data_IF_115798147557
#
_entry.id   IF_115798147557
#
_cell.length_a   1.000
_cell.length_b   1.000
_cell.length_c   1.000
_cell.angle_alpha   90.00
_cell.angle_beta   90.00
_cell.angle_gamma   90.00
#
_symmetry.space_group_name_H-M   'P 1'
#
loop_
_entity.id
_entity.type
_entity.pdbx_description
1 polymer ?
#
# COMPACT_ATOMS: atom_id res chain seq x y z
N UNK A 1 -1.78 -7.30 -25.47
CA UNK A 1 -2.44 -7.65 -24.11
C UNK A 1 -1.60 -6.82 -22.57
N UNK A 2 -2.37 -5.77 -22.59
CA UNK A 2 -1.95 -5.27 -21.25
C UNK A 2 -2.02 -5.85 -19.84
N UNK A 3 -1.26 -5.46 -19.19
CA UNK A 3 -1.12 -5.69 -17.83
C UNK A 3 -2.65 -5.97 -16.65
N UNK A 4 -2.98 -4.65 -17.35
CA UNK A 4 -4.23 -4.29 -16.48
C UNK A 4 -5.40 -4.28 -17.68
N UNK A 5 -6.18 -4.80 -16.83
CA UNK A 5 -7.93 -4.17 -17.66
C UNK A 5 -8.82 -4.38 -16.82
N UNK A 6 -9.86 -3.26 -17.56
CA UNK A 6 -11.10 -2.73 -16.70
C UNK A 6 -12.23 -3.13 -17.25
N UNK A 7 -13.11 -3.36 -16.96
CA UNK A 7 -14.78 -3.44 -17.28
C UNK A 7 -15.85 -3.06 -16.06
N UNK A 8 -16.44 -2.15 -16.65
CA UNK A 8 -17.91 -1.66 -15.88
C UNK A 8 -18.78 -2.85 -15.52
N UNK A 9 -19.53 -3.10 -14.61
CA UNK A 9 -20.43 -3.65 -14.63
C UNK A 9 -22.05 -2.63 -14.69
N UNK A 10 -22.77 -3.87 -14.63
CA UNK A 10 -24.75 -3.39 -14.97
C UNK A 10 -24.55 -2.34 -13.80
N UNK A 11 -24.39 -2.71 -12.25
CA UNK A 11 -24.18 -1.67 -10.68
C UNK A 11 -23.51 -0.51 -11.27
N UNK A 12 -22.59 -0.34 -12.05
CA UNK A 12 -21.74 0.77 -12.26
C UNK A 12 -20.26 0.63 -11.59
N UNK A 13 -20.03 -0.55 -11.14
CA UNK A 13 -18.49 -0.87 -10.32
C UNK A 13 -17.60 -1.41 -11.68
N UNK A 14 -16.56 -0.16 -11.40
CA UNK A 14 -15.34 -0.82 -12.58
C UNK A 14 -14.82 -1.36 -12.13
N UNK A 15 -14.22 -3.01 -12.47
CA UNK A 15 -13.63 -4.07 -11.94
C UNK A 15 -12.28 -3.83 -13.15
N UNK A 16 -11.30 -3.45 -12.06
CA UNK A 16 -9.72 -3.45 -12.35
C UNK A 16 -8.94 -4.48 -12.17
N UNK A 17 -9.09 -5.43 -13.38
CA UNK A 17 -7.87 -6.53 -13.13
C UNK A 17 -6.71 -6.50 -13.49
N UNK A 18 -5.49 -7.18 -13.07
CA UNK A 18 -4.25 -6.66 -12.84
C UNK A 18 -3.91 -8.57 -13.06
N UNK A 19 -3.20 -9.01 -14.19
CA UNK A 19 -3.14 -10.14 -14.94
C UNK A 19 -1.65 -9.93 -15.57
N UNK A 20 -0.52 -9.82 -15.18
CA UNK A 20 0.61 -9.64 -15.99
C UNK A 20 0.81 -10.73 -17.33
N UNK A 21 1.05 -10.58 -18.39
CA UNK A 21 1.34 -11.55 -19.43
C UNK A 21 2.28 -12.20 -19.51
N UNK A 22 1.95 -13.69 -19.43
CA UNK A 22 3.40 -14.46 -19.73
C UNK A 22 3.84 -14.95 -18.41
N UNK A 23 3.45 -14.04 -17.16
CA UNK A 23 3.95 -14.44 -16.06
C UNK A 23 2.80 -15.45 -14.94
N UNK A 24 3.66 -16.21 -13.84
CA UNK A 24 2.98 -17.11 -13.33
C UNK A 24 2.21 -15.78 -12.08
N UNK A 25 2.97 -14.96 -11.74
CA UNK A 25 2.43 -14.15 -10.52
C UNK A 25 2.44 -12.47 -11.23
N UNK A 26 1.77 -11.73 -11.25
CA UNK A 26 1.77 -10.12 -11.14
C UNK A 26 2.65 -9.46 -10.52
N UNK A 27 3.70 -8.50 -11.50
CA UNK A 27 4.80 -8.05 -11.27
C UNK A 27 4.94 -6.33 -11.84
N UNK A 28 4.94 -5.64 -10.64
CA UNK A 28 5.22 -4.21 -10.96
C UNK A 28 5.73 -3.76 -11.85
N UNK A 29 5.44 -3.55 -13.19
CA UNK A 29 6.46 -2.82 -14.08
C UNK A 29 6.33 -1.35 -14.13
N UNK A 30 7.14 -0.17 -14.42
CA UNK A 30 6.54 1.12 -14.48
C UNK A 30 5.59 1.51 -15.89
N UNK A 31 5.17 0.34 -16.76
CA UNK A 31 4.12 0.77 -17.51
C UNK A 31 2.78 0.27 -16.41
N UNK A 32 2.92 -0.98 -16.19
CA UNK A 32 1.82 -1.22 -15.07
C UNK A 32 1.14 -0.16 -13.50
N UNK A 33 2.09 0.55 -13.61
CA UNK A 33 2.17 1.68 -13.00
C UNK A 33 1.21 3.20 -13.09
N UNK A 34 1.90 3.39 -14.56
CA UNK A 34 1.13 4.55 -15.79
C UNK A 34 -0.06 3.67 -15.99
N UNK A 35 -0.86 2.43 -16.43
CA UNK A 35 -1.65 2.14 -16.75
C UNK A 35 -2.55 1.65 -15.63
N UNK A 36 -2.26 1.28 -15.08
CA UNK A 36 -3.42 1.30 -13.13
C UNK A 36 -3.79 2.87 -13.17
N UNK A 37 -2.93 3.75 -13.00
CA UNK A 37 -3.41 5.34 -12.61
C UNK A 37 -3.97 5.49 -14.01
N UNK A 38 -3.86 5.23 -15.26
CA UNK A 38 -4.81 5.91 -16.16
C UNK A 38 -6.13 5.20 -16.25
N UNK A 39 -6.38 3.95 -16.22
CA UNK A 39 -7.70 3.15 -15.62
C UNK A 39 -8.12 3.87 -14.22
N UNK A 40 -7.64 3.74 -13.47
CA UNK A 40 -7.90 5.07 -12.03
C UNK A 40 -9.32 5.96 -12.84
N UNK A 41 -7.78 7.43 -13.35
CA UNK A 41 -8.45 8.57 -13.66
C UNK A 41 -9.56 8.14 -14.74
N UNK A 42 -9.39 6.90 -16.18
CA UNK A 42 -11.04 7.06 -16.65
C UNK A 42 -12.22 6.70 -15.82
N UNK A 43 -12.04 5.80 -14.73
CA UNK A 43 -12.88 5.21 -13.70
C UNK A 43 -13.52 6.40 -13.09
N UNK A 44 -12.88 7.54 -12.55
CA UNK A 44 -12.84 8.31 -11.59
C UNK A 44 -13.63 9.56 -12.51
N UNK A 45 -13.40 9.88 -13.52
CA UNK A 45 -14.26 10.61 -14.83
C UNK A 45 -15.54 10.28 -15.44
N UNK A 46 -15.74 8.73 -15.71
CA UNK A 46 -16.54 8.11 -15.70
C UNK A 46 -18.17 8.56 -14.73
N UNK A 47 -18.82 9.73 -14.74
CA UNK A 47 -20.06 9.61 -14.48
C UNK A 47 -20.89 8.02 -13.95
N UNK A 48 -20.74 7.19 -14.56
CA UNK A 48 -21.69 5.80 -14.22
C UNK A 48 -20.73 5.22 -13.24
N UNK A 49 -19.65 5.37 -12.91
CA UNK A 49 -19.26 4.50 -12.16
C UNK A 49 -19.39 5.40 -10.78
N UNK A 50 -19.59 4.47 -9.66
CA UNK A 50 -20.01 4.57 -8.48
C UNK A 50 -18.44 4.18 -7.65
N UNK A 51 -17.74 3.25 -8.33
CA UNK A 51 -16.62 2.97 -7.35
C UNK A 51 -16.14 1.79 -8.20
N UNK A 52 -14.59 1.35 -7.65
CA UNK A 52 -13.62 0.75 -8.37
C UNK A 52 -13.35 -0.72 -7.33
N UNK A 53 -13.19 -1.76 -8.10
CA UNK A 53 -12.64 -2.53 -7.41
C UNK A 53 -11.42 -3.06 -8.09
N UNK A 54 -10.26 -3.35 -7.19
CA UNK A 54 -8.79 -3.74 -8.19
C UNK A 54 -8.85 -4.93 -7.49
N UNK A 55 -8.52 -5.95 -8.25
CA UNK A 55 -8.15 -7.67 -7.54
C UNK A 55 -6.84 -7.88 -9.30
N UNK A 56 -6.80 -9.53 -9.08
CA UNK A 56 -6.17 -10.16 -10.26
C UNK A 56 -6.94 -11.36 -10.93
N UNK A 57 -6.22 -11.23 -12.17
CA UNK A 57 -6.89 -12.02 -12.99
C UNK A 57 -5.97 -13.46 -12.32
N UNK A 58 -4.96 -13.72 -11.76
CA UNK A 58 -4.45 -14.51 -11.12
C UNK A 58 -4.60 -15.22 -9.84
N UNK A 59 -4.57 -16.58 -9.18
CA UNK A 59 -4.53 -17.50 -8.08
C UNK A 59 -4.00 -16.57 -6.83
N UNK A 60 -2.89 -15.54 -7.39
CA UNK A 60 -2.14 -14.70 -6.63
C UNK A 60 -2.33 -13.21 -6.67
N UNK A 61 -2.35 -12.38 -5.60
CA UNK A 61 -2.19 -10.91 -6.26
C UNK A 61 -1.19 -10.16 -6.88
N UNK A 62 0.12 -9.99 -6.07
CA UNK A 62 1.18 -9.60 -6.56
C UNK A 62 2.67 -10.04 -5.83
N UNK A 63 3.82 -10.15 -6.79
CA UNK A 63 4.68 -10.66 -5.91
C UNK A 63 5.78 -9.66 -5.63
N UNK A 64 5.28 -8.46 -6.09
CA UNK A 64 6.27 -7.09 -5.48
C UNK A 64 6.57 -6.45 -6.72
N UNK A 65 7.55 -5.70 -6.86
CA UNK A 65 8.56 -4.53 -7.93
C UNK A 65 9.13 -5.56 -9.14
N UNK A 66 9.13 -5.46 -9.93
CA UNK A 66 10.18 -6.38 -10.77
C UNK A 66 11.79 -5.24 -10.57
N UNK A 67 12.11 -6.37 -9.98
CA UNK A 67 13.83 -5.89 -9.42
C UNK A 67 14.86 -4.84 -10.69
N UNK A 68 14.01 -5.55 -11.81
CA UNK A 68 14.92 -4.69 -13.37
C UNK A 68 14.72 -3.08 -13.12
N UNK A 69 13.59 -2.75 -12.31
CA UNK A 69 13.45 -1.41 -12.41
C UNK A 69 14.79 -0.79 -11.06
N UNK A 70 14.88 -1.64 -9.91
CA UNK A 70 15.54 -0.67 -9.35
C UNK A 70 17.04 -0.97 -9.51
N UNK A 71 17.36 -2.17 -10.68
CA UNK A 71 19.07 -1.80 -11.40
C UNK A 71 19.03 -0.70 -12.49
N UNK A 72 17.47 -0.68 -13.31
CA UNK A 72 18.13 0.30 -14.19
C UNK A 72 17.96 1.55 -13.63
N UNK A 73 17.59 1.79 -12.33
CA UNK A 73 17.61 3.14 -11.64
C UNK A 73 18.66 3.46 -11.37
N UNK A 74 19.87 2.62 -11.12
CA UNK A 74 21.07 3.04 -10.46
C UNK A 74 21.85 3.46 -11.63
N UNK A 75 21.46 1.94 -12.91
CA UNK A 75 22.75 2.46 -13.83
C UNK A 75 22.32 3.51 -14.93
N UNK A 76 21.30 4.22 -14.68
CA UNK A 76 20.54 5.00 -15.89
C UNK A 76 22.00 6.13 -16.48
N UNK A 77 21.37 6.78 -17.55
CA UNK A 77 23.02 7.23 -17.89
C UNK A 77 22.99 8.75 -17.78
N UNK A 78 23.94 9.43 -16.84
CA UNK A 78 23.99 10.53 -16.81
C UNK A 78 23.22 11.69 -16.13
N UNK A 79 22.41 11.41 -15.19
CA UNK A 79 21.72 11.92 -13.68
C UNK A 79 21.89 10.84 -12.76
N UNK A 80 21.95 11.68 -11.97
CA UNK A 80 22.36 11.50 -10.53
C UNK A 80 21.62 10.76 -10.03
N UNK A 81 21.80 8.75 -10.02
CA UNK A 81 20.80 8.13 -9.70
C UNK A 81 20.16 7.98 -8.58
N UNK A 82 20.54 9.43 -6.97
CA UNK A 82 19.75 9.34 -6.43
C UNK A 82 18.04 10.05 -6.53
N UNK A 83 18.59 11.16 -7.29
CA UNK A 83 17.41 12.25 -8.04
C UNK A 83 16.90 11.15 -8.95
N UNK A 84 17.03 10.48 -9.71
CA UNK A 84 16.45 9.51 -10.50
C UNK A 84 15.50 8.60 -9.90
N UNK A 85 15.92 8.00 -8.62
CA UNK A 85 15.41 6.88 -7.49
C UNK A 85 14.40 7.66 -6.78
N UNK A 86 14.42 8.93 -6.18
CA UNK A 86 13.37 9.93 -5.43
C UNK A 86 12.43 10.16 -6.28
N UNK A 87 12.31 10.77 -7.74
CA UNK A 87 11.80 11.24 -8.91
C UNK A 87 10.40 9.87 -9.15
N UNK A 88 11.53 8.54 -9.11
CA UNK A 88 10.66 7.12 -9.63
C UNK A 88 9.44 6.90 -7.99
N UNK A 89 10.06 6.94 -7.12
CA UNK A 89 9.22 6.73 -5.61
C UNK A 89 8.32 7.83 -5.92
N UNK A 90 8.62 9.54 -6.04
CA UNK A 90 7.84 10.61 -5.85
C UNK A 90 6.41 10.28 -6.79
N UNK A 91 6.74 9.89 -8.02
CA UNK A 91 5.37 9.43 -8.91
C UNK A 91 4.88 8.14 -8.34
N UNK A 92 5.49 7.29 -8.19
CA UNK A 92 4.57 6.25 -7.46
C UNK A 92 3.94 6.78 -5.84
N UNK A 93 4.13 7.37 -4.96
CA UNK A 93 3.34 8.14 -4.28
C UNK A 93 2.02 8.85 -4.34
N UNK A 94 2.50 9.67 -6.01
CA UNK A 94 1.87 10.41 -6.70
C UNK A 94 0.50 10.01 -6.93
N UNK A 95 0.15 8.79 -7.80
CA UNK A 95 -0.39 7.80 -8.21
C UNK A 95 -0.91 6.54 -6.60
N UNK A 96 -0.27 6.71 -5.87
CA UNK A 96 -1.14 5.63 -4.93
C UNK A 96 -1.89 6.92 -3.97
N UNK A 97 -1.29 7.92 -3.77
CA UNK A 97 -2.05 9.29 -3.39
C UNK A 97 -3.35 9.60 -4.24
N UNK A 98 -3.19 9.76 -5.43
CA UNK A 98 -4.87 9.75 -6.20
C UNK A 98 -5.33 9.20 -6.05
N UNK A 99 -5.09 7.37 -5.81
CA UNK A 99 -6.11 5.90 -5.71
C UNK A 99 -6.39 6.63 -4.38
N UNK A 100 -5.67 6.84 -3.13
CA UNK A 100 -5.98 6.83 -1.90
C UNK A 100 -7.75 8.34 -1.81
N UNK A 101 -7.08 9.07 -2.43
CA UNK A 101 -8.17 10.43 -2.38
C UNK A 101 -9.61 9.69 -3.43
N UNK A 102 -9.16 9.18 -4.65
CA UNK A 102 -10.43 9.00 -5.45
C UNK A 102 -11.38 9.89 -6.29
N UNK A 103 -10.86 11.29 -6.29
CA UNK A 103 -11.67 12.01 -6.67
C UNK A 103 -12.10 13.38 -5.46
N UNK A 104 -11.75 13.24 -4.66
CA UNK A 104 -12.07 13.72 -3.55
C UNK A 104 -11.93 15.60 -3.03
N UNK A 105 -12.63 15.89 -3.09
CA UNK A 105 -12.77 17.03 -2.46
C UNK A 105 -11.44 17.75 -1.46
N UNK A 106 -10.31 17.84 -1.44
CA UNK A 106 -9.45 17.68 -0.16
C UNK A 106 -10.27 18.96 0.77
N UNK A 107 -10.84 19.69 0.64
CA UNK A 107 -10.96 20.80 1.36
C UNK A 107 -12.05 20.40 2.15
N UNK A 108 -13.05 19.29 1.87
CA UNK A 108 -14.76 18.89 2.17
C UNK A 108 -14.43 17.08 2.69
N UNK A 109 -13.20 16.80 1.91
CA UNK A 109 -13.57 15.29 2.05
C UNK A 109 -14.71 14.51 1.92
N UNK A 110 -15.23 15.30 0.27
CA UNK A 110 -16.00 14.62 0.12
C UNK A 110 -16.11 14.57 -1.91
N UNK A 111 -17.26 13.62 -2.30
CA UNK A 111 -17.76 13.22 -3.73
C UNK A 111 -16.27 12.48 -4.38
N UNK A 112 -15.61 11.66 -3.32
CA UNK A 112 -15.12 10.84 -4.27
C UNK A 112 -15.33 9.83 -4.37
N UNK A 113 -14.95 8.60 -4.97
CA UNK A 113 -15.51 7.13 -5.26
C UNK A 113 -14.75 5.94 -4.75
N UNK A 114 -15.32 5.20 -4.14
CA UNK A 114 -15.22 3.91 -3.35
C UNK A 114 -14.30 3.27 -4.06
N UNK A 115 -12.89 2.54 -3.39
CA UNK A 115 -11.92 1.95 -3.91
C UNK A 115 -11.76 0.48 -2.36
N UNK A 116 -11.91 -0.29 -3.07
CA UNK A 116 -11.81 -1.85 -2.23
C UNK A 116 -10.52 -2.29 -3.22
N UNK A 117 -9.61 -2.98 -2.56
CA UNK A 117 -8.80 -4.37 -3.36
C UNK A 117 -9.26 -5.64 -2.52
N UNK A 118 -9.67 -6.27 -3.92
CA UNK A 118 -9.58 -7.74 -3.73
C UNK A 118 -8.64 -8.90 -3.76
N UNK A 119 -8.16 -9.78 -2.87
CA UNK A 119 -7.01 -10.36 -3.06
C UNK A 119 -7.18 -11.82 -3.00
N UNK A 120 -7.02 -12.15 -4.06
CA UNK A 120 -7.39 -13.83 -4.07
C UNK A 120 -6.51 -14.17 -3.72
N UNK A 121 -4.70 -13.97 -3.30
CA UNK A 121 -3.98 -14.28 -2.79
C UNK A 121 -2.70 -13.81 -2.33
N UNK A 122 -1.58 -14.49 -2.38
CA UNK A 122 -0.26 -13.31 -1.72
C UNK A 122 -0.17 -12.39 -2.79
N UNK A 123 -0.30 -11.22 -1.82
CA UNK A 123 0.22 -9.97 -1.59
C UNK A 123 1.57 -9.34 -0.96
N UNK A 124 2.54 -8.89 -1.76
CA UNK A 124 3.65 -9.13 -1.18
C UNK A 124 4.48 -7.70 -2.16
N UNK A 125 5.16 -6.79 -1.44
CA UNK A 125 5.49 -5.32 -1.25
C UNK A 125 4.49 -4.73 -1.94
N UNK A 126 5.24 -3.97 -3.52
CA UNK A 126 4.17 -3.21 -3.99
C UNK A 126 2.48 -3.54 -4.09
N UNK A 127 2.89 -5.00 -4.17
CA UNK A 127 1.20 -5.92 -4.22
C UNK A 127 0.66 -5.83 -2.80
N UNK A 128 1.48 -5.34 -1.56
CA UNK A 128 -0.03 -4.86 -0.41
C UNK A 128 0.33 -3.25 -0.60
N UNK A 129 1.16 -2.73 -0.67
CA UNK A 129 1.17 -0.95 -0.91
C UNK A 129 -0.05 -0.72 -1.50
N UNK A 130 -0.24 -1.06 -2.88
CA UNK A 130 -1.31 -0.63 -3.97
C UNK A 130 -2.72 -0.92 -3.02
N UNK A 131 -2.60 -1.72 -2.55
CA UNK A 131 -4.33 -2.13 -1.55
C UNK A 131 -4.03 -0.99 -0.34
N UNK A 132 -2.96 -0.97 0.34
CA UNK A 132 -3.07 -0.18 1.37
C UNK A 132 -3.39 1.68 1.30
N UNK A 133 -3.47 1.65 -0.33
CA UNK A 133 -3.83 3.15 -0.84
C UNK A 133 -5.21 2.70 -0.94
N UNK A 134 -6.14 1.44 -1.28
CA UNK A 134 -7.10 1.27 -1.51
C UNK A 134 -8.11 1.61 -0.01
N UNK A 135 -9.44 2.13 0.09
CA UNK A 135 -9.95 1.86 1.15
C UNK A 135 -10.26 1.03 2.05
N UNK A 136 -10.87 -0.14 1.60
CA UNK A 136 -11.06 -1.43 2.05
C UNK A 136 -10.60 -2.57 1.75
N UNK A 137 -9.99 -3.49 2.08
CA UNK A 137 -8.98 -4.56 1.58
C UNK A 137 -9.52 -5.54 2.05
N UNK A 138 -9.86 -6.82 0.99
CA UNK A 138 -10.67 -7.67 1.37
C UNK A 138 -9.85 -9.02 0.72
N UNK A 139 -9.63 -9.99 1.35
CA UNK A 139 -8.94 -11.23 0.99
C UNK A 139 -9.23 -12.53 1.32
N UNK A 140 -9.04 -13.28 0.23
CA UNK A 140 -9.95 -15.01 -0.08
C UNK A 140 -8.93 -15.56 1.10
N UNK A 141 -10.03 -16.58 2.17
CA UNK A 141 -9.83 -17.44 2.89
C UNK A 141 -8.80 -18.38 2.55
N UNK A 142 -7.29 -18.03 2.31
CA UNK A 142 -6.59 -18.84 1.73
C UNK A 142 -5.26 -19.10 2.59
N UNK A 143 -5.26 -20.40 3.29
CA UNK A 143 -4.06 -20.13 4.82
C UNK A 143 -2.65 -20.23 3.71
N UNK A 144 -2.73 -20.62 2.30
CA UNK A 144 -1.15 -20.57 2.20
C UNK A 144 -0.64 -19.20 1.47
N UNK A 145 -1.39 -18.09 1.32
CA UNK A 145 -1.32 -16.79 0.99
C UNK A 145 -0.87 -16.05 1.79
N UNK A 146 0.38 -15.39 1.42
CA UNK A 146 1.28 -14.71 2.45
C UNK A 146 1.14 -13.09 1.56
N UNK A 147 0.69 -12.14 2.90
CA UNK A 147 0.47 -11.32 2.82
C UNK A 147 1.75 -10.07 3.91
N UNK A 148 2.18 -9.08 3.09
CA UNK A 148 3.49 -8.29 3.72
C UNK A 148 4.20 -7.70 3.42
N UNK A 149 5.20 -6.87 3.70
CA UNK A 149 5.90 -6.39 3.14
C UNK A 149 7.85 -6.85 3.44
N UNK A 150 7.99 -7.68 2.83
CA UNK A 150 9.29 -8.60 2.66
C UNK A 150 10.87 -7.69 2.56
N UNK A 151 10.32 -6.23 2.08
CA UNK A 151 11.58 -5.71 1.30
C UNK A 151 13.14 -5.77 2.25
N UNK A 152 12.70 -5.46 3.72
CA UNK A 152 14.05 -5.74 4.63
C UNK A 152 14.25 -6.74 4.75
N UNK A 153 14.19 -7.81 4.15
CA UNK A 153 15.59 -9.21 4.04
C UNK A 153 15.86 -9.33 2.52
N UNK A 154 15.51 -8.19 1.58
CA UNK A 154 17.06 -8.16 0.67
C UNK A 154 17.72 -7.00 0.66
N UNK A 155 17.48 -6.01 1.87
CA UNK A 155 18.36 -4.80 2.01
C UNK A 155 17.87 -3.63 1.58
N UNK A 156 16.75 -3.20 1.23
CA UNK A 156 15.90 -2.20 1.44
C UNK A 156 14.68 -2.02 2.29
N UNK A 157 13.24 -1.47 2.37
CA UNK A 157 12.65 -0.85 3.14
C UNK A 157 11.24 -0.29 2.16
N UNK A 158 9.90 -0.95 2.14
CA UNK A 158 9.24 -0.62 1.35
C UNK A 158 9.50 1.17 1.20
N UNK A 159 8.84 1.79 -0.02
CA UNK A 159 9.07 2.92 -0.93
C UNK A 159 7.82 3.60 -1.31
N UNK A 160 6.99 2.69 -1.40
CA UNK A 160 5.88 2.95 -2.43
C UNK A 160 4.67 3.32 -1.09
N UNK A 161 5.11 4.24 0.09
CA UNK A 161 4.36 4.38 1.32
C UNK A 161 3.68 3.49 2.03
N UNK A 162 4.22 1.73 1.86
CA UNK A 162 3.87 1.20 2.53
C UNK A 162 4.29 1.49 4.16
N UNK A 163 5.87 1.84 4.47
CA UNK A 163 5.90 2.16 5.83
C UNK A 163 5.13 3.28 6.55
N UNK A 164 4.93 4.48 5.77
CA UNK A 164 4.19 5.43 6.36
C UNK A 164 2.49 4.69 6.82
N UNK A 165 1.82 4.17 5.24
CA UNK A 165 0.31 3.78 5.52
C UNK A 165 0.51 2.77 6.86
N UNK A 166 1.43 2.24 7.10
CA UNK A 166 1.27 0.82 7.82
C UNK A 166 1.44 1.41 9.52
N UNK A 167 2.23 2.40 9.25
CA UNK A 167 2.53 3.36 10.81
C UNK A 167 1.67 4.27 11.45
N UNK A 168 1.06 4.65 10.13
CA UNK A 168 -0.32 5.14 10.11
C UNK A 168 -1.42 4.69 10.57
N UNK A 169 -1.47 3.77 10.11
CA UNK A 169 -3.13 2.71 10.26
C UNK A 169 -2.60 1.57 11.59
N UNK A 170 -1.33 1.46 12.20
CA UNK A 170 -1.53 0.68 13.35
C UNK A 170 -0.39 1.00 14.69
N UNK A 171 0.15 2.12 13.83
CA UNK A 171 1.03 2.76 15.21
C UNK A 171 2.54 2.00 14.91
N UNK A 172 3.71 2.67 15.10
CA UNK A 172 4.87 2.17 15.06
C UNK A 172 5.38 0.63 15.59
N UNK A 173 4.70 0.46 16.80
CA UNK A 173 5.01 -0.84 17.29
C UNK A 173 4.61 -2.02 16.68
N UNK A 174 3.34 -2.09 16.55
CA UNK A 174 2.51 -2.94 15.72
C UNK A 174 2.92 -3.28 14.43
N UNK A 175 3.49 -2.26 13.92
CA UNK A 175 4.28 -2.40 12.30
C UNK A 175 5.28 -2.96 12.15
N UNK A 176 5.92 -2.87 13.06
CA UNK A 176 7.53 -2.93 13.34
C UNK A 176 8.11 -4.73 12.65
N UNK A 177 6.95 -5.63 13.25
CA UNK A 177 7.38 -7.28 12.53
C UNK A 177 7.26 -6.94 10.99
N UNK A 178 6.51 -6.55 10.34
CA UNK A 178 5.87 -6.60 9.21
C UNK A 178 7.01 -5.31 8.50
N UNK A 179 7.45 -4.28 8.76
CA UNK A 179 8.44 -3.81 8.54
C UNK A 179 10.12 -3.94 8.52
N UNK A 180 10.66 -4.17 10.48
CA UNK A 180 11.91 -4.56 10.64
C UNK A 180 12.04 -6.03 10.47
N UNK A 181 11.15 -7.05 10.69
CA UNK A 181 11.81 -8.55 10.30
C UNK A 181 10.94 -8.76 8.79
N UNK A 182 10.40 -8.20 8.30
CA UNK A 182 9.79 -8.81 6.83
C UNK A 182 8.88 -10.16 6.99
N UNK A 183 7.93 -9.84 8.49
CA UNK A 183 6.65 -10.88 8.57
C UNK A 183 5.82 -10.99 7.58
N UNK A 184 5.62 -12.31 7.34
CA UNK A 184 4.56 -12.82 5.82
C UNK A 184 3.32 -13.01 7.00
N UNK A 185 1.85 -12.61 6.64
CA UNK A 185 0.69 -13.47 7.61
C UNK A 185 0.06 -14.01 6.28
N UNK A 186 -0.56 -15.07 6.85
CA UNK A 186 -1.68 -15.63 6.50
C UNK A 186 -2.91 -14.26 6.52
N UNK A 187 -4.05 -14.52 5.57
CA UNK A 187 -5.12 -13.83 5.42
C UNK A 187 -5.48 -13.58 6.41
N UNK A 188 -6.20 -14.42 7.93
CA UNK A 188 -6.58 -14.38 9.07
C UNK A 188 -5.15 -13.85 10.15
N UNK A 189 -4.00 -14.11 9.89
CA UNK A 189 -3.28 -13.13 10.92
C UNK A 189 -3.18 -11.59 10.75
N UNK A 190 -3.05 -11.54 9.12
CA UNK A 190 -3.26 -10.27 8.45
C UNK A 190 -4.66 -9.37 9.43
N UNK A 191 -5.75 -9.86 8.94
CA UNK A 191 -6.90 -9.05 9.26
C UNK A 191 -6.94 -9.07 10.72
N UNK A 192 -6.51 -9.82 11.58
CA UNK A 192 -5.59 -10.14 13.25
C UNK A 192 -5.20 -8.78 13.70
N UNK A 193 -4.05 -8.66 12.81
CA UNK A 193 -3.01 -7.39 12.83
C UNK A 193 -3.62 -6.29 12.30
N UNK A 194 -4.91 -5.96 11.50
CA UNK A 194 -5.20 -4.71 11.10
C UNK A 194 -4.54 -4.30 9.56
N UNK A 195 -3.51 -5.46 9.55
CA UNK A 195 -3.05 -5.26 7.81
C UNK A 195 -4.30 -4.98 6.64
N UNK A 196 -5.29 -6.02 6.32
CA UNK A 196 -6.25 -6.19 5.90
C UNK A 196 -7.40 -5.72 6.80
N UNK A 197 -8.85 -5.42 6.05
CA UNK A 197 -9.75 -5.03 6.87
C UNK A 197 -10.97 -6.57 6.94
N UNK A 198 -11.19 -7.23 5.91
CA UNK A 198 -12.21 -8.89 6.06
C UNK A 198 -11.27 -9.48 5.40
N UNK A 199 -11.80 -11.01 5.74
CA UNK A 199 -11.18 -12.19 5.47
C UNK A 199 -12.62 -13.03 4.79
N UNK A 200 -12.97 -13.20 3.27
CA UNK A 200 -14.03 -13.51 3.05
C UNK A 200 -13.96 -15.21 2.06
N UNK A 201 -14.54 -15.95 1.67
CA UNK A 201 -14.84 -17.81 0.99
C UNK A 201 -13.99 -16.72 -0.02
N UNK A 202 -13.70 -17.62 -1.01
CA UNK A 202 -12.61 -16.98 -2.48
C UNK A 202 -13.74 -16.70 -3.53
N UNK A 203 -14.98 -17.90 -3.33
CA UNK A 203 -15.98 -17.34 -4.60
C UNK A 203 -16.93 -16.43 -3.93
N UNK A 204 -16.82 -15.59 -3.05
CA UNK A 204 -17.64 -14.63 -2.70
C UNK A 204 -16.48 -13.43 -2.53
N UNK A 205 -15.26 -13.44 -3.00
CA UNK A 205 -14.11 -12.08 -2.96
C UNK A 205 -14.40 -10.59 -3.62
N UNK A 206 -15.01 -11.58 -4.79
CA UNK A 206 -15.49 -9.75 -5.67
C UNK A 206 -16.61 -9.46 -5.00
N UNK A 207 -17.43 -10.37 -5.17
CA UNK A 207 -18.56 -9.79 -4.81
C UNK A 207 -18.84 -9.02 -3.24
N UNK A 208 -18.30 -9.37 -2.31
CA UNK A 208 -18.18 -8.97 -1.08
C UNK A 208 -17.39 -7.34 -1.39
N UNK A 209 -16.39 -6.99 -2.00
CA UNK A 209 -15.71 -5.79 -2.24
C UNK A 209 -16.44 -5.38 -3.04
N UNK A 210 -17.11 -5.59 -4.20
CA UNK A 210 -18.67 -4.69 -4.62
C UNK A 210 -19.53 -4.54 -3.94
N UNK A 211 -20.17 -5.01 -3.16
CA UNK A 211 -20.97 -4.94 -1.97
C UNK A 211 -20.52 -3.59 -1.18
N UNK A 212 -19.58 -4.20 -0.38
CA UNK A 212 -19.02 -2.83 0.05
C UNK A 212 -19.07 -1.59 -0.75
N UNK A 213 -18.40 -1.16 -2.11
CA UNK A 213 -18.27 -0.07 -2.94
C UNK A 213 -19.52 0.37 -2.89
N UNK A 214 -20.82 -0.45 -3.10
CA UNK A 214 -21.82 -0.35 -3.69
C UNK A 214 -22.55 0.49 -2.78
N UNK A 215 -22.18 0.54 -0.38
CA UNK A 215 -22.81 1.14 0.19
C UNK A 215 -21.68 1.59 0.86
N UNK A 216 -20.60 2.05 0.61
CA UNK A 216 -19.60 2.71 1.11
C UNK A 216 -20.15 4.34 0.86
N UNK A 217 -20.05 5.16 2.32
CA UNK A 217 -20.16 6.54 2.34
C UNK A 217 -18.83 7.06 2.29
N UNK A 218 -18.87 8.42 2.14
CA UNK A 218 -18.16 9.64 2.15
C UNK A 218 -17.02 9.34 3.21
N UNK A 219 -17.16 8.66 4.32
CA UNK A 219 -16.75 8.54 5.98
C UNK A 219 -16.17 7.94 5.28
N UNK A 220 -16.40 6.33 4.62
CA UNK A 220 -15.87 5.29 4.72
C UNK A 220 -14.64 5.45 3.87
N UNK A 221 -14.58 6.45 2.98
CA UNK A 221 -13.44 6.26 1.80
C UNK A 221 -11.88 7.59 2.27
N UNK A 222 -12.49 8.48 3.65
CA UNK A 222 -11.94 8.95 4.34
C UNK A 222 -10.19 8.60 4.64
N UNK A 223 -9.29 8.12 4.42
CA UNK A 223 -7.99 7.62 5.09
C UNK A 223 -7.95 8.55 6.78
N UNK A 224 -7.64 7.91 7.54
CA UNK A 224 -7.47 8.54 9.19
C UNK A 224 -6.51 9.29 9.13
N UNK A 225 -5.67 9.17 8.19
CA UNK A 225 -4.17 10.33 8.66
C UNK A 225 -5.37 11.45 7.75
N UNK A 226 -6.16 11.59 6.76
CA UNK A 226 -6.93 12.98 6.12
C UNK A 226 -7.65 13.38 6.84
N UNK A 227 -7.91 12.55 8.07
CA UNK A 227 -9.27 13.35 9.03
C UNK A 227 -8.62 14.05 10.00
N UNK A 228 -9.48 15.58 10.63
CA UNK A 228 -9.18 16.23 11.00
C UNK A 228 -9.05 15.68 12.68
N UNK A 229 -8.01 16.00 13.08
CA UNK A 229 -7.58 15.76 14.67
C UNK A 229 -6.85 14.09 14.69
N UNK A 230 -6.74 13.50 13.18
CA UNK A 230 -6.45 12.55 13.65
C UNK A 230 -5.06 12.27 14.62
N UNK A 231 -5.26 10.96 15.34
CA UNK A 231 -3.95 10.41 16.03
C UNK A 231 -3.74 9.14 15.88
N UNK A 232 -1.80 9.28 15.78
CA UNK A 232 -1.61 8.14 15.63
C UNK A 232 -1.36 7.24 16.71
N UNK A 233 -1.77 5.57 16.08
CA UNK A 233 -1.83 4.84 16.95
C UNK A 233 -0.56 4.57 18.11
N UNK A 234 -0.72 4.36 19.74
CA UNK A 234 0.49 4.44 20.03
C UNK A 234 1.51 5.44 20.12
N UNK A 235 0.88 6.59 19.63
CA UNK A 235 1.37 7.89 19.90
C UNK A 235 2.95 8.37 18.69
N UNK A 236 3.08 9.24 18.65
CA UNK A 236 4.32 10.01 17.92
C UNK A 236 5.18 9.85 19.57
N UNK A 237 6.94 10.16 18.39
CA UNK A 237 8.10 10.38 19.31
C UNK A 237 8.24 11.16 20.73
N UNK A 238 7.09 12.29 20.77
CA UNK A 238 7.18 13.10 21.59
C UNK A 238 5.61 12.91 22.46
N UNK A 239 5.11 11.95 22.21
CA UNK A 239 3.91 11.49 22.98
C UNK A 239 4.20 10.56 23.88
N UNK A 240 3.49 10.68 25.44
CA UNK A 240 3.60 9.71 26.15
C UNK A 240 3.78 8.53 25.56
N UNK A 241 2.82 7.90 25.26
CA UNK A 241 2.39 6.64 24.55
C UNK A 241 3.45 5.72 23.66
N UNK A 242 3.81 7.33 23.14
CA UNK A 242 5.02 6.60 21.51
C UNK A 242 6.31 6.48 22.49
N UNK A 243 6.46 7.84 22.97
CA UNK A 243 8.25 8.16 23.51
C UNK A 243 8.94 6.78 23.64
N UNK A 244 8.75 5.74 24.87
CA UNK A 244 9.53 4.48 25.31
C UNK A 244 10.06 3.25 24.02
N UNK A 245 8.93 3.74 22.92
CA UNK A 245 8.69 2.73 21.48
C UNK A 245 9.82 3.30 20.47
N UNK A 246 9.67 4.62 20.51
CA UNK A 246 10.94 5.04 19.73
C UNK A 246 12.35 5.32 20.48
N UNK A 247 12.68 5.14 21.54
CA UNK A 247 14.00 5.88 22.57
C UNK A 247 14.37 4.12 22.64
N UNK A 248 13.56 3.19 22.91
CA UNK A 248 14.00 1.90 22.51
C UNK A 248 14.54 1.11 21.03
N UNK A 249 13.92 1.66 19.93
CA UNK A 249 13.71 1.11 18.76
C UNK A 249 15.23 0.81 18.26
N UNK A 250 16.26 1.99 18.53
CA UNK A 250 17.19 1.96 17.84
C UNK A 250 18.48 0.59 18.75
N UNK A 251 18.20 0.97 20.04
CA UNK A 251 18.97 0.03 20.86
C UNK A 251 18.96 -1.43 20.25
N UNK A 252 17.06 -1.87 20.14
CA UNK A 252 16.71 -3.24 19.31
C UNK A 252 16.60 -3.43 18.59
N UNK A 253 16.89 -2.70 17.14
CA UNK A 253 17.65 -2.46 15.93
C UNK A 253 18.91 -2.63 15.94
N UNK A 254 19.98 -1.99 16.77
CA UNK A 254 21.29 -2.33 16.69
C UNK A 254 22.00 -3.38 17.38
N UNK A 255 20.69 -4.06 18.33
CA UNK A 255 21.14 -5.08 18.79
C UNK A 255 20.53 -6.48 17.99
N UNK A 256 19.62 -6.48 17.80
CA UNK A 256 20.01 -7.41 15.71
C UNK A 256 20.39 -7.21 14.94
N UNK A 257 20.52 -6.44 14.46
CA UNK A 257 21.84 -5.97 13.29
C UNK A 257 23.12 -5.93 13.55
N UNK A 258 23.15 -5.70 14.38
CA UNK A 258 25.25 -5.37 15.12
C UNK A 258 25.72 -4.03 14.50
N UNK A 259 24.86 -3.83 14.21
CA UNK A 259 24.68 -1.83 13.65
C UNK A 259 25.28 -2.41 12.28
N UNK A 260 24.89 -2.83 11.44
CA UNK A 260 25.82 -3.05 10.02
C UNK A 260 24.68 -3.33 9.05
N UNK A 261 23.19 -3.40 9.05
CA UNK A 261 22.13 -3.67 8.31
C UNK A 261 21.97 -1.92 8.17
N UNK A 262 22.34 -1.42 6.64
CA UNK A 262 21.81 0.17 6.61
C UNK A 262 20.32 0.14 6.32
N UNK A 263 19.60 -0.62 5.77
CA UNK A 263 18.55 -0.64 5.26
C UNK A 263 17.16 -0.40 6.97
N UNK A 264 17.84 -1.02 7.46
CA UNK A 264 16.85 -1.05 8.80
C UNK A 264 17.05 0.39 9.93
N UNK A 265 18.45 1.06 9.81
CA UNK A 265 18.72 2.22 9.91
C UNK A 265 17.92 3.28 9.70
N UNK A 266 17.77 3.03 8.29
CA UNK A 266 17.06 4.47 7.11
C UNK A 266 15.96 4.22 7.39
N UNK A 267 14.56 2.63 7.62
CA UNK A 267 13.53 2.54 7.84
C UNK A 267 13.38 3.38 9.24
N UNK A 268 14.23 3.18 10.06
CA UNK A 268 13.86 3.29 11.97
C UNK A 268 13.94 4.98 11.90
N UNK A 269 14.79 6.21 11.24
CA UNK A 269 14.49 7.35 10.73
C UNK A 269 13.37 7.39 10.02
N UNK A 270 13.25 7.20 8.94
CA UNK A 270 12.04 7.29 7.99
C UNK A 270 10.77 7.12 9.14
N UNK A 271 10.73 6.38 9.78
CA UNK A 271 9.24 6.12 10.80
C UNK A 271 9.29 7.43 12.21
N UNK A 272 10.34 7.09 12.69
CA UNK A 272 10.29 9.00 13.58
C UNK A 272 10.18 9.93 12.81
N UNK A 273 11.21 10.30 12.04
CA UNK A 273 10.75 11.73 10.92
C UNK A 273 9.20 11.67 10.53
N UNK A 274 8.71 10.83 10.03
CA UNK A 274 7.55 10.41 9.22
C UNK A 274 6.18 10.76 10.17
N UNK A 275 6.80 10.32 11.66
CA UNK A 275 5.48 10.53 12.74
C UNK A 275 5.67 11.56 13.04
N UNK A 276 6.45 12.42 12.90
CA UNK A 276 6.89 14.13 13.55
C UNK A 276 5.79 14.97 12.51
N UNK A 277 5.41 15.00 11.31
CA UNK A 277 5.12 15.65 10.09
C UNK A 277 4.26 15.32 9.53
N UNK A 278 3.41 16.14 8.44
CA UNK A 278 1.76 16.10 8.17
C UNK A 278 2.29 14.79 7.18
N UNK A 279 1.15 13.88 6.46
CA UNK A 279 1.33 12.34 5.65
C UNK A 279 2.08 12.89 4.48
N UNK A 280 1.61 13.59 3.78
CA UNK A 280 2.27 13.62 2.19
C UNK A 280 3.83 14.27 2.32
N UNK A 281 4.27 14.98 3.71
CA UNK A 281 5.88 15.07 4.17
C UNK A 281 6.74 13.71 4.09
N UNK A 282 5.42 13.16 5.00
CA UNK A 282 6.41 11.79 5.69
C UNK A 282 6.31 10.55 4.65
N UNK A 283 5.68 10.61 3.44
CA UNK A 283 5.95 9.71 1.86
C UNK A 283 7.34 10.56 1.34
N UNK A 284 7.67 11.83 1.60
CA UNK A 284 9.08 12.66 1.12
C UNK A 284 9.87 12.46 1.77
N UNK A 285 9.92 11.80 2.77
CA UNK A 285 10.98 11.03 3.62
C UNK A 285 11.53 9.59 3.73
N UNK A 286 10.15 8.48 3.00
CA UNK A 286 10.32 7.39 3.31
C UNK A 286 10.87 6.83 1.51
#
# INVERSE_FOLDING_TARGET
MTDFTMKVDADGVAIITWDTVGKSMNVMSREAFVLVSDLVDQALADPAVKGIVLTSGKDTFAGGMDLNIIASLRDGTGEDPAEAIFGFIMDTHAILRKIERAGMDPKTLKGGKPIAAALPGTALGIGLELPLACHRIFAADNPKAKIGLPEILVGIFPGAGGTTRLVRKMGAMAASPLLLEGKLNDPQRAKAAGVIDEVVPADQLIEAARQWVLNAKDADIVKPWDQKGYKMPGGTPYHPAGFMTFVGASAMVNGKTQGVYPAAKALLSAVYEGALVPFDTALKIE
#
